data_IF_639002945525
#
_entry.id   IF_639002945525
#
_cell.length_a   1.000
_cell.length_b   1.000
_cell.length_c   1.000
_cell.angle_alpha   90.00
_cell.angle_beta   90.00
_cell.angle_gamma   90.00
#
_symmetry.space_group_name_H-M   'P 1'
#
loop_
_entity.id
_entity.type
_entity.pdbx_description
1 polymer ?
#
# COMPACT_ATOMS: atom_id res chain seq x y z
N UNK A 1 9.67 16.03 -13.46
CA UNK A 1 9.27 15.92 -12.19
C UNK A 1 10.23 15.55 -11.21
N UNK A 2 11.55 14.62 -11.46
CA UNK A 2 12.44 14.15 -11.04
C UNK A 2 13.54 15.26 -11.11
N UNK A 3 13.59 15.39 -12.77
CA UNK A 3 14.83 16.83 -12.89
C UNK A 3 14.48 17.87 -12.21
N UNK A 4 13.51 18.27 -11.08
CA UNK A 4 13.05 19.44 -10.43
C UNK A 4 14.14 20.27 -9.93
N UNK A 5 14.28 21.56 -9.71
CA UNK A 5 15.70 21.94 -8.58
C UNK A 5 15.68 21.28 -7.31
N UNK A 6 14.40 21.07 -6.94
CA UNK A 6 13.76 20.83 -5.66
C UNK A 6 14.47 19.51 -5.23
N UNK A 7 14.41 18.60 -6.24
CA UNK A 7 14.73 17.58 -6.24
C UNK A 7 16.07 16.61 -6.40
N UNK A 8 16.81 18.06 -7.05
CA UNK A 8 18.19 17.87 -6.86
C UNK A 8 19.04 18.01 -6.01
N UNK A 9 18.48 19.30 -5.27
CA UNK A 9 19.07 20.16 -4.17
C UNK A 9 18.57 19.25 -2.73
N UNK A 10 17.97 18.19 -2.91
CA UNK A 10 16.82 17.15 -1.74
C UNK A 10 17.09 16.06 -2.13
N UNK A 11 18.29 15.41 -2.96
CA UNK A 11 18.60 14.31 -3.42
C UNK A 11 18.59 13.29 -2.51
N UNK A 12 19.21 13.63 -1.30
CA UNK A 12 19.82 12.94 0.12
C UNK A 12 18.01 12.24 0.47
N UNK A 13 16.80 12.47 0.12
CA UNK A 13 15.70 12.73 1.10
C UNK A 13 14.62 11.45 0.42
N UNK A 14 15.75 11.07 -1.24
CA UNK A 14 15.19 9.71 -2.09
C UNK A 14 15.19 9.09 -1.35
N UNK A 15 16.67 8.41 -1.11
CA UNK A 15 16.88 7.14 -0.86
C UNK A 15 15.71 6.48 0.56
N UNK A 16 15.43 7.22 1.07
CA UNK A 16 14.98 7.19 2.91
C UNK A 16 13.48 6.82 2.50
N UNK A 17 12.81 7.56 1.26
CA UNK A 17 11.75 7.60 0.93
C UNK A 17 11.30 6.43 0.04
N UNK A 18 12.53 5.82 -0.75
CA UNK A 18 12.43 4.69 -1.95
C UNK A 18 12.62 3.76 -0.78
N UNK A 19 13.34 3.78 0.38
CA UNK A 19 13.19 2.46 1.16
C UNK A 19 12.28 1.61 2.00
N UNK A 20 11.33 3.18 2.23
CA UNK A 20 10.27 3.04 3.19
C UNK A 20 9.39 2.45 1.75
N UNK A 21 8.91 2.92 0.97
CA UNK A 21 7.95 2.07 -0.07
C UNK A 21 8.92 0.81 -0.40
N UNK A 22 10.09 0.57 -0.70
CA UNK A 22 10.45 -0.40 -0.79
C UNK A 22 10.04 -2.00 0.48
N UNK A 23 10.57 -1.42 1.31
CA UNK A 23 10.02 -2.25 2.81
C UNK A 23 8.41 -2.42 3.08
N UNK A 24 7.79 -1.48 2.54
CA UNK A 24 6.61 -1.48 3.15
C UNK A 24 5.68 -2.25 2.30
N UNK A 25 5.34 -1.71 0.93
CA UNK A 25 4.68 -2.11 -0.45
C UNK A 25 4.88 -2.82 -1.23
N UNK A 26 6.18 -2.83 -1.61
CA UNK A 26 7.08 -3.34 -3.07
C UNK A 26 7.82 -4.64 -2.86
N UNK A 27 8.66 -4.83 -1.46
CA UNK A 27 9.25 -5.68 -1.22
C UNK A 27 10.84 -5.45 -1.83
N UNK A 28 12.11 -5.32 -1.13
CA UNK A 28 13.45 -5.11 -1.52
C UNK A 28 13.89 -6.16 -2.50
N UNK A 29 14.72 -4.89 -3.15
CA UNK A 29 15.33 -6.55 -4.45
C UNK A 29 16.58 -7.06 -3.54
N UNK A 30 16.63 -8.26 -3.49
CA UNK A 30 17.22 -9.14 -3.41
C UNK A 30 18.37 -10.10 -3.74
N UNK A 31 19.47 -10.45 -3.75
CA UNK A 31 20.21 -11.04 -4.56
C UNK A 31 19.67 -12.38 -5.17
N UNK A 32 20.02 -12.38 -6.51
CA UNK A 32 19.06 -12.82 -7.93
C UNK A 32 17.92 -12.95 -8.21
N UNK A 33 18.16 -11.71 -8.20
CA UNK A 33 16.59 -11.21 -8.77
C UNK A 33 15.01 -11.25 -7.45
N UNK A 34 15.16 -12.14 -6.82
CA UNK A 34 14.40 -12.19 -5.85
C UNK A 34 14.07 -11.13 -4.56
N UNK A 35 12.82 -10.58 -4.43
CA UNK A 35 12.44 -9.44 -3.81
C UNK A 35 12.25 -10.21 -2.61
N UNK A 36 12.65 -9.58 -1.27
CA UNK A 36 11.61 -9.85 0.07
C UNK A 36 10.87 -9.79 0.07
N UNK A 37 10.06 -10.38 0.88
CA UNK A 37 8.06 -9.90 1.28
C UNK A 37 8.11 -8.60 2.08
N UNK A 38 7.35 -7.76 1.45
CA UNK A 38 6.86 -6.32 1.71
C UNK A 38 6.03 -6.82 3.03
N UNK A 39 6.27 -5.64 4.36
CA UNK A 39 5.70 -5.60 5.10
C UNK A 39 4.34 -6.02 5.16
N UNK A 40 3.47 -4.98 4.37
CA UNK A 40 2.19 -5.47 3.50
C UNK A 40 2.40 -6.52 2.22
N UNK A 41 1.68 -8.12 2.46
CA UNK A 41 2.03 -8.73 1.13
C UNK A 41 0.97 -8.16 0.43
N UNK A 42 1.20 -8.63 -1.16
CA UNK A 42 0.72 -7.98 -2.56
C UNK A 42 -1.20 -8.67 -1.91
N UNK A 43 -1.02 -10.01 -1.20
CA UNK A 43 -2.02 -10.85 -1.39
C UNK A 43 -3.17 -10.13 -0.22
N UNK A 44 -2.48 -8.98 0.29
CA UNK A 44 -3.49 -8.22 1.03
C UNK A 44 -4.33 -6.79 0.48
N UNK A 45 -3.72 -6.65 -0.97
CA UNK A 45 -4.05 -5.69 -1.75
C UNK A 45 -4.96 -6.44 -2.84
N UNK A 46 -4.74 -7.50 -2.70
CA UNK A 46 -5.25 -7.82 -4.23
C UNK A 46 -6.33 -8.33 -4.57
N UNK A 47 -7.77 -7.35 -5.09
CA UNK A 47 -9.05 -7.50 -5.01
C UNK A 47 -9.23 -8.48 -5.89
N UNK A 48 -8.36 -9.53 -6.55
CA UNK A 48 -8.51 -10.87 -7.43
C UNK A 48 -9.98 -11.37 -7.64
N UNK A 49 -9.40 -12.25 -5.94
CA UNK A 49 -10.68 -12.67 -5.38
C UNK A 49 -12.26 -12.18 -4.91
N UNK A 50 -11.93 -10.46 -4.71
CA UNK A 50 -13.01 -10.09 -4.68
C UNK A 50 -13.84 -9.59 -5.89
N UNK A 51 -12.91 -9.55 -6.90
CA UNK A 51 -13.60 -9.47 -8.91
C UNK A 51 -14.57 -10.84 -8.90
N UNK A 52 -13.17 -11.48 -8.45
CA UNK A 52 -14.06 -13.33 -9.06
C UNK A 52 -15.71 -13.54 -8.07
N UNK A 53 -15.89 -13.08 -6.65
CA UNK A 53 -16.91 -12.80 -6.12
C UNK A 53 -17.73 -11.83 -6.17
N UNK A 54 -17.88 -11.05 -6.97
CA UNK A 54 -18.67 -9.60 -7.31
C UNK A 54 -19.04 -9.02 -5.87
N UNK A 55 -17.91 -8.94 -4.77
CA UNK A 55 -18.01 -8.36 -3.82
C UNK A 55 -17.63 -6.42 -3.89
N UNK A 56 -18.42 -5.83 -3.49
CA UNK A 56 -18.34 -4.57 -3.40
C UNK A 56 -17.23 -4.06 -3.22
N UNK A 57 -16.10 -3.24 -4.35
CA UNK A 57 -14.91 -2.43 -4.63
C UNK A 57 -14.02 -1.90 -3.34
N UNK A 58 -14.63 -1.64 -2.75
CA UNK A 58 -14.45 -1.19 -1.55
C UNK A 58 -13.98 -2.22 -0.49
N UNK A 59 -13.72 -3.51 -0.59
CA UNK A 59 -13.33 -4.85 0.04
C UNK A 59 -11.67 -5.09 -0.16
N UNK A 60 -11.51 -4.03 -1.18
CA UNK A 60 -9.81 -4.07 -1.57
C UNK A 60 -8.94 -4.69 -0.42
N UNK A 61 -9.17 -4.57 0.82
CA UNK A 61 -8.02 -5.67 1.57
C UNK A 61 -9.24 -5.97 2.97
N UNK A 62 -9.08 -6.82 3.59
CA UNK A 62 -10.05 -7.24 4.38
C UNK A 62 -9.60 -6.06 5.62
N UNK A 63 -8.58 -5.72 6.03
CA UNK A 63 -8.49 -4.34 6.88
C UNK A 63 -9.25 -3.19 6.73
N UNK A 64 -9.43 -2.69 5.69
CA UNK A 64 -10.10 -1.61 5.07
C UNK A 64 -11.72 -2.18 4.98
N UNK A 65 -11.79 -3.40 5.10
CA UNK A 65 -13.49 -3.94 5.15
C UNK A 65 -13.55 -3.66 6.64
N UNK A 66 -12.85 -4.19 7.10
CA UNK A 66 -12.67 -4.52 8.92
C UNK A 66 -13.02 -2.83 9.40
N UNK A 67 -12.00 -1.83 8.92
CA UNK A 67 -12.42 -0.26 9.50
C UNK A 67 -13.81 0.03 9.28
N UNK A 68 -13.95 -0.07 7.92
CA UNK A 68 -15.43 0.36 7.63
C UNK A 68 -16.38 0.09 8.04
N UNK A 69 -16.60 -1.23 8.12
CA UNK A 69 -17.72 -2.21 9.02
C UNK A 69 -17.77 -1.56 10.66
N UNK A 70 -16.55 -1.49 11.73
CA UNK A 70 -15.95 -1.20 12.19
C UNK A 70 -16.49 0.52 12.62
N UNK A 71 -16.69 1.10 11.98
CA UNK A 71 -16.44 2.48 11.78
C UNK A 71 -18.61 2.69 11.50
N UNK A 72 -18.99 2.03 10.44
CA UNK A 72 -20.38 2.05 10.92
C UNK A 72 -20.99 1.11 12.13
N UNK A 73 -20.34 0.23 12.38
CA UNK A 73 -20.76 -0.15 13.57
C UNK A 73 -20.55 0.97 14.93
N UNK A 74 -20.16 1.57 14.40
CA UNK A 74 -19.49 2.74 15.99
C UNK A 74 -20.82 4.27 15.43
N UNK A 75 -21.54 3.89 14.40
CA UNK A 75 -22.63 4.90 14.44
C UNK A 75 -21.69 6.63 13.70
N UNK A 76 -20.50 6.15 13.44
CA UNK A 76 -20.02 7.60 12.57
C UNK A 76 -20.44 8.04 11.42
N UNK A 77 -21.72 8.31 11.24
CA UNK A 77 -22.45 9.25 10.05
C UNK A 77 -21.65 10.26 10.91
N UNK A 78 -20.88 10.92 9.74
CA UNK A 78 -20.99 12.12 9.62
C UNK A 78 -21.88 13.03 9.49
N UNK A 79 -22.20 14.05 10.31
CA UNK A 79 -23.30 14.83 10.00
C UNK A 79 -22.58 15.75 8.87
#
# INVERSE_FOLDING_TARGET
LVDSPYFSEHNDLIPPIVDYFEDTWIGRPGRRNKRRNPIFPHSLWNCYEATLEDLPKINNNSVEGWHREFSQLLGASHP
#
